data_IF_596434888059
#
_entry.id   IF_596434888059
#
_cell.length_a   1.000
_cell.length_b   1.000
_cell.length_c   1.000
_cell.angle_alpha   90.00
_cell.angle_beta   90.00
_cell.angle_gamma   90.00
#
_symmetry.space_group_name_H-M   'P 1'
#
loop_
_entity.id
_entity.type
_entity.pdbx_description
1 polymer ?
#
# COMPACT_ATOMS: atom_id res chain seq x y z
N UNK A 1 -15.55 7.04 -19.98
CA UNK A 1 -15.72 6.47 -21.46
C UNK A 1 -16.06 7.65 -21.73
N UNK A 2 -15.95 7.89 -23.30
CA UNK A 2 -16.17 8.48 -24.36
C UNK A 2 -17.39 9.32 -23.74
N UNK A 3 -18.77 8.09 -24.05
CA UNK A 3 -20.04 8.63 -23.83
C UNK A 3 -20.14 9.88 -22.35
N UNK A 4 -19.50 9.51 -21.04
CA UNK A 4 -19.59 10.26 -20.71
C UNK A 4 -18.93 11.69 -20.68
N UNK A 5 -17.73 11.64 -21.12
CA UNK A 5 -16.95 12.67 -21.43
C UNK A 5 -18.14 14.01 -22.44
N UNK A 6 -18.93 13.50 -23.15
CA UNK A 6 -19.40 14.00 -24.37
C UNK A 6 -20.77 14.65 -23.06
N UNK A 7 -21.48 13.97 -22.43
CA UNK A 7 -22.44 14.70 -21.54
C UNK A 7 -22.12 15.72 -20.31
N UNK A 8 -20.80 16.02 -20.23
CA UNK A 8 -20.45 16.70 -19.52
C UNK A 8 -20.25 18.41 -19.83
N UNK A 9 -21.38 19.11 -18.99
CA UNK A 9 -21.23 20.05 -19.05
C UNK A 9 -20.92 21.29 -18.05
N UNK A 10 -20.91 22.43 -18.47
CA UNK A 10 -20.58 23.85 -17.42
C UNK A 10 -21.60 24.36 -17.18
N UNK A 11 -22.57 24.55 -16.36
CA UNK A 11 -23.47 25.69 -15.64
C UNK A 11 -23.33 26.53 -14.67
N UNK A 12 -23.58 27.06 -14.45
CA UNK A 12 -22.85 28.54 -13.48
C UNK A 12 -21.59 28.33 -12.97
N UNK A 13 -20.62 28.13 -13.54
CA UNK A 13 -19.21 27.38 -12.99
C UNK A 13 -19.11 26.17 -12.27
N UNK A 14 -20.26 25.37 -12.37
CA UNK A 14 -20.03 24.51 -11.86
C UNK A 14 -20.20 22.91 -12.96
N UNK A 15 -19.46 22.03 -12.97
CA UNK A 15 -19.63 21.05 -13.76
C UNK A 15 -20.75 20.19 -13.25
N UNK A 16 -21.83 20.03 -14.34
CA UNK A 16 -22.73 19.23 -14.90
C UNK A 16 -23.06 18.12 -15.78
N UNK A 17 -23.99 17.65 -15.35
CA UNK A 17 -24.21 16.20 -15.93
C UNK A 17 -25.83 16.43 -17.04
N UNK A 18 -25.39 16.14 -18.38
CA UNK A 18 -26.59 15.98 -19.29
C UNK A 18 -27.43 15.17 -18.35
N UNK A 19 -28.69 15.41 -18.27
CA UNK A 19 -30.23 14.16 -17.69
C UNK A 19 -30.11 13.05 -18.57
N UNK A 20 -29.73 12.92 -20.14
CA UNK A 20 -29.42 12.19 -20.79
C UNK A 20 -28.16 11.19 -20.34
N UNK A 21 -27.53 11.58 -19.73
CA UNK A 21 -26.11 11.09 -19.06
C UNK A 21 -26.21 9.99 -18.11
N UNK A 22 -27.01 10.20 -16.86
CA UNK A 22 -28.07 10.00 -15.69
C UNK A 22 -27.03 8.00 -15.74
N UNK A 23 -27.70 7.32 -16.46
CA UNK A 23 -27.17 5.91 -16.43
C UNK A 23 -26.00 5.62 -17.16
N UNK A 24 -25.82 6.58 -17.49
CA UNK A 24 -24.04 6.47 -17.92
C UNK A 24 -23.05 6.94 -16.44
N UNK A 25 -23.59 7.01 -15.72
CA UNK A 25 -22.60 7.99 -14.77
C UNK A 25 -23.30 6.96 -13.91
N UNK A 26 -24.15 6.67 -13.63
CA UNK A 26 -24.41 5.26 -12.51
C UNK A 26 -23.87 4.29 -12.72
N UNK A 27 -23.83 3.71 -13.60
CA UNK A 27 -23.22 2.74 -14.72
C UNK A 27 -21.45 2.64 -14.45
N UNK A 28 -21.02 3.85 -14.30
CA UNK A 28 -19.76 4.27 -14.39
C UNK A 28 -19.08 4.12 -12.21
N UNK A 29 -20.48 4.59 -11.51
CA UNK A 29 -19.94 4.63 -10.57
C UNK A 29 -20.18 3.32 -9.88
N UNK A 30 -21.05 2.77 -10.27
CA UNK A 30 -21.68 1.39 -9.77
C UNK A 30 -20.19 0.36 -10.44
N UNK A 31 -19.57 0.39 -11.66
CA UNK A 31 -18.69 -0.65 -11.95
C UNK A 31 -17.16 -0.36 -11.22
N UNK A 32 -16.74 1.01 -11.01
CA UNK A 32 -16.14 1.78 -10.35
C UNK A 32 -16.37 1.29 -8.48
N UNK A 33 -17.12 0.99 -7.65
CA UNK A 33 -17.86 0.73 -6.88
C UNK A 33 -17.58 -0.71 -6.48
N UNK A 34 -18.04 -1.57 -8.11
CA UNK A 34 -17.48 -2.82 -7.87
C UNK A 34 -15.77 -3.45 -7.78
N UNK A 35 -15.40 -2.78 -8.71
CA UNK A 35 -13.55 -2.39 -8.99
C UNK A 35 -12.94 -2.37 -7.64
N UNK A 36 -13.51 -1.77 -6.68
CA UNK A 36 -12.81 -1.35 -5.44
C UNK A 36 -12.83 -2.75 -4.41
N UNK A 37 -14.19 -3.13 -4.82
CA UNK A 37 -14.32 -4.29 -3.36
C UNK A 37 -13.63 -5.78 -4.14
N UNK A 38 -13.40 -5.56 -5.27
CA UNK A 38 -13.60 -7.05 -5.84
C UNK A 38 -11.76 -6.81 -6.20
N UNK A 39 -11.24 -5.71 -6.57
CA UNK A 39 -9.64 -6.12 -6.76
C UNK A 39 -9.06 -5.18 -5.58
N UNK A 40 -9.04 -4.26 -5.74
CA UNK A 40 -8.39 -3.00 -4.53
C UNK A 40 -8.35 -3.28 -3.15
N UNK A 41 -9.96 -3.64 -2.53
CA UNK A 41 -10.30 -3.78 -1.08
C UNK A 41 -9.89 -5.19 -1.07
N UNK A 42 -9.51 -6.44 -2.08
CA UNK A 42 -9.61 -7.87 -2.20
C UNK A 42 -8.45 -7.93 -1.19
N UNK A 43 -9.09 -9.02 -0.34
CA UNK A 43 -7.64 -9.25 1.05
C UNK A 43 -6.32 -9.74 0.44
N UNK A 44 -6.35 -10.22 -1.07
CA UNK A 44 -4.66 -10.51 -1.46
C UNK A 44 -4.33 -9.55 -1.56
N UNK A 45 -4.44 -8.61 -2.23
CA UNK A 45 -4.56 -7.38 -2.85
C UNK A 45 -3.58 -6.56 -1.45
N UNK A 46 -4.61 -6.19 -0.29
CA UNK A 46 -4.26 -6.00 1.23
C UNK A 46 -3.43 -6.34 1.57
N UNK A 47 -3.32 -7.93 1.42
CA UNK A 47 -1.89 -8.50 2.41
C UNK A 47 -0.75 -8.57 2.00
N UNK A 48 -0.61 -8.56 0.60
CA UNK A 48 0.22 -7.79 -0.57
C UNK A 48 0.85 -6.85 -0.33
N UNK A 49 0.18 -5.64 0.00
CA UNK A 49 0.70 -4.31 0.06
C UNK A 49 1.25 -4.14 1.37
N UNK A 50 0.51 -4.84 2.51
CA UNK A 50 0.79 -4.65 4.09
C UNK A 50 2.18 -5.55 3.92
N UNK A 51 2.57 -6.79 3.60
CA UNK A 51 3.68 -7.28 3.41
C UNK A 51 5.07 -6.58 2.23
N UNK A 52 3.87 -5.75 1.23
CA UNK A 52 5.33 -4.77 0.84
C UNK A 52 5.85 -3.92 1.78
N UNK A 53 4.98 -3.17 2.14
CA UNK A 53 5.25 -1.70 3.50
C UNK A 53 6.38 -2.13 4.61
N UNK A 54 5.79 -3.53 4.92
CA UNK A 54 6.29 -3.99 6.21
C UNK A 54 8.00 -4.67 5.66
N UNK A 55 8.01 -4.93 4.22
CA UNK A 55 9.39 -5.44 3.56
C UNK A 55 10.36 -4.42 3.49
N UNK A 56 10.04 -3.06 3.16
CA UNK A 56 10.63 -1.36 2.43
C UNK A 56 10.88 -0.91 4.55
N UNK A 57 9.93 -0.89 5.03
CA UNK A 57 10.21 -0.41 6.51
C UNK A 57 11.31 -1.34 6.91
N UNK A 58 11.88 -2.32 7.29
CA UNK A 58 12.52 -3.28 7.41
C UNK A 58 13.81 -2.95 7.07
N UNK A 59 13.77 -2.73 5.34
CA UNK A 59 14.98 -2.50 4.83
C UNK A 59 15.43 -0.97 4.77
N UNK A 60 14.76 -0.20 4.93
CA UNK A 60 15.08 1.54 5.60
C UNK A 60 15.36 1.12 7.06
N UNK A 61 14.60 0.47 7.85
CA UNK A 61 15.44 0.40 9.33
C UNK A 61 16.98 -0.13 9.03
N UNK A 62 17.46 -1.35 8.56
CA UNK A 62 18.80 -1.75 8.48
C UNK A 62 19.20 -0.39 7.81
N UNK A 63 19.03 -0.05 6.63
CA UNK A 63 19.55 1.14 5.92
C UNK A 63 20.38 1.98 6.77
N UNK A 64 19.48 2.25 7.84
CA UNK A 64 19.53 3.73 8.11
C UNK A 64 20.45 3.08 9.64
N UNK A 65 20.49 1.85 10.30
CA UNK A 65 21.49 1.05 11.16
C UNK A 65 22.69 0.85 10.39
N UNK A 66 23.01 1.46 8.85
CA UNK A 66 24.33 1.38 8.59
C UNK A 66 24.41 -0.36 7.96
N UNK A 67 23.93 -1.06 7.68
CA UNK A 67 23.14 -2.26 7.34
C UNK A 67 23.80 -1.91 5.37
N UNK A 68 24.50 -2.62 4.82
CA UNK A 68 24.83 -1.99 2.98
C UNK A 68 23.56 -2.83 2.47
N UNK A 69 22.27 -2.49 1.99
CA UNK A 69 21.57 -2.99 1.17
C UNK A 69 21.73 -2.34 -0.49
N UNK A 70 21.37 -4.15 -0.70
CA UNK A 70 21.11 -3.63 -2.38
C UNK A 70 20.24 -2.92 -2.92
N UNK A 71 19.93 -1.67 -3.73
CA UNK A 71 18.59 -0.86 -3.74
C UNK A 71 19.78 0.09 -5.30
N UNK A 72 18.76 -0.06 -6.43
CA UNK A 72 18.99 1.33 -7.30
C UNK A 72 19.33 2.30 -6.74
N UNK A 73 19.85 3.72 -7.60
CA UNK A 73 20.00 5.00 -6.90
C UNK A 73 18.68 5.56 -6.19
N UNK A 74 17.56 5.48 -7.34
CA UNK A 74 16.63 5.88 -6.30
C UNK A 74 15.42 5.41 -5.39
N UNK A 75 16.12 4.33 -5.51
CA UNK A 75 15.44 3.03 -3.75
C UNK A 75 16.57 3.63 -3.11
N UNK A 76 17.42 3.60 -3.15
CA UNK A 76 18.90 3.92 -2.20
C UNK A 76 18.43 5.01 -1.59
N UNK A 77 17.99 6.53 -2.43
CA UNK A 77 18.18 7.83 -1.66
C UNK A 77 16.78 7.59 -0.88
N UNK A 78 15.84 6.86 -1.28
CA UNK A 78 14.71 6.78 0.23
C UNK A 78 14.80 5.92 1.20
N UNK A 79 15.67 4.80 0.86
CA UNK A 79 16.35 4.04 1.85
C UNK A 79 17.53 4.26 2.72
N UNK A 80 18.12 5.33 2.72
CA UNK A 80 19.34 6.23 3.37
C UNK A 80 18.83 7.46 3.90
N UNK A 81 18.00 7.69 3.50
CA UNK A 81 17.62 9.29 4.07
C UNK A 81 16.47 9.42 5.11
N UNK A 82 16.40 10.16 5.86
CA UNK A 82 15.36 9.92 6.77
C UNK A 82 14.18 11.30 6.51
N UNK A 83 13.44 11.24 5.43
CA UNK A 83 13.09 12.16 4.72
C UNK A 83 11.87 12.00 4.89
N UNK A 84 11.42 13.29 5.59
CA UNK A 84 9.80 13.59 5.82
C UNK A 84 9.19 14.32 4.94
N UNK A 85 8.21 14.28 5.23
CA UNK A 85 6.82 15.28 4.82
C UNK A 85 7.21 16.43 3.97
N UNK A 86 7.70 16.90 4.92
CA UNK A 86 8.47 18.56 4.20
C UNK A 86 9.03 19.01 3.07
N UNK A 87 10.24 17.75 3.54
CA UNK A 87 11.76 17.96 2.77
C UNK A 87 10.94 17.31 1.51
N UNK A 88 10.35 16.15 1.72
CA UNK A 88 10.00 15.92 0.67
C UNK A 88 9.12 16.80 -0.71
N UNK A 89 8.68 17.76 -0.21
CA UNK A 89 7.37 18.77 -0.85
C UNK A 89 9.17 20.12 -1.27
N UNK A 90 10.20 20.05 -0.87
CA UNK A 90 11.06 21.23 -0.73
C UNK A 90 11.46 20.69 -1.24
N UNK A 91 12.32 19.51 -1.52
CA UNK A 91 13.54 18.74 -1.94
C UNK A 91 13.26 18.69 -3.61
N UNK A 92 13.77 19.10 -4.68
CA UNK A 92 14.55 19.08 -5.86
C UNK A 92 14.51 17.46 -6.22
N UNK A 93 15.42 16.94 -5.38
CA UNK A 93 16.36 15.75 -5.61
C UNK A 93 15.35 14.80 -4.85
N UNK A 94 14.23 14.93 -3.75
CA UNK A 94 13.20 13.63 -3.75
C UNK A 94 12.32 13.78 -4.65
N UNK A 95 11.86 14.72 -5.62
CA UNK A 95 11.37 14.40 -6.54
C UNK A 95 11.72 13.87 -7.55
N UNK A 96 13.02 14.06 -8.17
CA UNK A 96 14.11 13.60 -9.15
C UNK A 96 13.67 12.15 -8.92
N UNK A 97 14.37 11.53 -7.55
CA UNK A 97 14.26 10.31 -7.50
C UNK A 97 13.14 9.29 -7.06
N UNK A 98 12.03 10.28 -7.22
CA UNK A 98 10.63 9.72 -7.09
C UNK A 98 10.18 9.00 -8.55
N UNK A 99 10.26 10.26 -9.64
CA UNK A 99 9.96 10.30 -10.88
C UNK A 99 10.47 8.78 -11.23
N UNK A 100 12.14 8.53 -11.18
CA UNK A 100 12.90 7.38 -11.25
C UNK A 100 12.93 6.06 -10.90
N UNK A 101 11.72 6.07 -9.34
CA UNK A 101 11.52 5.35 -8.86
C UNK A 101 9.89 4.02 -9.68
N UNK A 102 10.25 3.02 -9.61
CA UNK A 102 9.81 1.90 -10.83
C UNK A 102 9.24 1.00 -9.93
N UNK A 103 8.64 -0.40 -10.55
CA UNK A 103 8.34 -1.38 -9.73
C UNK A 103 9.58 -2.36 -10.10
N UNK A 104 10.40 -1.77 -11.17
CA UNK A 104 11.87 -3.10 -11.01
C UNK A 104 12.73 -2.69 -10.32
N UNK A 105 12.62 -1.70 -9.78
CA UNK A 105 13.45 -0.91 -8.62
C UNK A 105 13.46 -2.35 -7.45
N UNK A 106 11.85 -2.25 -7.07
CA UNK A 106 11.48 -2.42 -5.91
C UNK A 106 11.09 -4.67 -5.89
N UNK A 107 11.01 -4.96 -7.41
CA UNK A 107 11.24 -6.53 -7.57
C UNK A 107 12.60 -7.08 -7.51
N UNK A 108 13.49 -6.18 -8.25
CA UNK A 108 14.86 -6.60 -8.12
C UNK A 108 15.53 -6.61 -6.88
N UNK A 109 15.25 -5.61 -5.74
CA UNK A 109 15.79 -5.34 -4.39
C UNK A 109 15.29 -6.58 -3.77
N UNK A 110 13.64 -6.71 -4.21
CA UNK A 110 13.24 -8.10 -3.34
C UNK A 110 13.99 -9.56 -3.50
N UNK A 111 14.54 -9.62 -4.77
CA UNK A 111 14.77 -11.14 -5.04
C UNK A 111 16.37 -10.72 -4.67
N UNK A 112 16.99 -9.67 -4.40
CA UNK A 112 18.50 -9.54 -3.51
C UNK A 112 18.11 -10.20 -2.22
N UNK A 113 17.20 -8.88 -1.81
CA UNK A 113 16.63 -9.31 -0.30
C UNK A 113 16.22 -10.82 0.27
N UNK A 114 15.98 -11.31 -0.58
CA UNK A 114 15.38 -12.72 -0.14
C UNK A 114 16.39 -13.51 0.46
N UNK A 115 17.75 -13.35 0.21
CA UNK A 115 19.35 -14.00 0.44
C UNK A 115 19.92 -13.63 1.59
N UNK A 116 19.13 -12.26 2.23
CA UNK A 116 19.90 -11.40 2.91
C UNK A 116 19.99 -12.31 4.04
N UNK A 117 20.61 -12.16 5.22
CA UNK A 117 21.34 -12.03 6.67
C UNK A 117 19.98 -11.98 7.41
N UNK A 118 19.28 -10.54 7.65
CA UNK A 118 18.49 -10.83 8.28
C UNK A 118 17.24 -11.60 7.99
N UNK A 119 16.81 -12.20 9.24
CA UNK A 119 15.55 -12.89 8.85
C UNK A 119 14.08 -12.30 8.64
N UNK A 120 13.86 -11.47 8.90
CA UNK A 120 12.68 -10.64 8.85
C UNK A 120 12.56 -9.97 7.26
N UNK A 121 13.65 -9.47 7.04
CA UNK A 121 13.81 -8.92 5.47
C UNK A 121 13.73 -10.44 4.01
N UNK A 122 14.64 -11.45 4.76
CA UNK A 122 14.53 -12.12 3.49
C UNK A 122 13.39 -13.14 3.63
N UNK A 123 12.51 -12.97 4.79
CA UNK A 123 11.62 -14.04 4.89
C UNK A 123 10.10 -12.85 4.18
N UNK A 124 10.02 -11.92 4.52
CA UNK A 124 8.99 -11.12 3.81
C UNK A 124 9.53 -10.68 1.99
N UNK A 125 10.58 -11.12 2.05
CA UNK A 125 10.86 -10.84 0.40
C UNK A 125 10.77 -12.17 -0.47
N UNK A 126 11.47 -13.30 0.17
CA UNK A 126 10.42 -14.42 -0.15
C UNK A 126 9.38 -15.10 -0.26
N UNK A 127 8.51 -13.92 0.57
CA UNK A 127 6.92 -14.33 0.66
C UNK A 127 6.61 -13.66 -0.64
N UNK A 128 6.71 -12.59 -0.57
CA UNK A 128 6.28 -11.54 -1.97
C UNK A 128 6.88 -12.52 -3.52
N UNK A 129 8.22 -12.96 -3.87
CA UNK A 129 8.99 -13.40 -4.97
C UNK A 129 7.46 -14.27 -4.78
N UNK A 130 7.98 -15.12 -3.61
CA UNK A 130 6.67 -17.01 -4.56
C UNK A 130 5.43 -16.51 -3.97
N UNK A 131 4.67 -15.63 -3.92
CA UNK A 131 2.97 -14.58 -3.38
C UNK A 131 3.02 -16.20 -2.44
N UNK A 132 3.63 -16.25 -0.98
CA UNK A 132 3.27 -16.50 0.01
C UNK A 132 3.13 -14.94 0.47
N UNK A 133 1.98 -14.96 0.79
CA UNK A 133 1.28 -13.37 1.31
C UNK A 133 0.58 -13.87 2.79
N UNK A 134 0.76 -13.05 3.40
CA UNK A 134 0.12 -12.85 5.16
C UNK A 134 -1.70 -13.53 4.70
N UNK A 135 -1.67 -14.60 6.25
CA UNK A 135 -2.72 -14.97 6.02
C UNK A 135 -3.59 -14.02 6.51
N UNK A 136 -4.96 -13.71 5.62
CA UNK A 136 -6.00 -12.73 6.22
C UNK A 136 -7.46 -12.99 6.93
N UNK A 137 -7.34 -12.62 8.60
CA UNK A 137 -8.43 -12.99 9.05
C UNK A 137 -9.67 -11.64 8.76
N UNK A 138 -10.73 -11.78 8.15
CA UNK A 138 -11.84 -10.63 8.19
C UNK A 138 -12.64 -11.19 9.23
N UNK A 139 -12.70 -10.15 10.49
CA UNK A 139 -13.74 -9.75 11.53
C UNK A 139 -14.47 -8.63 11.34
N UNK A 140 -15.64 -8.73 12.30
CA UNK A 140 -16.57 -7.19 12.44
C UNK A 140 -15.91 -6.97 14.10
N UNK A 141 -15.35 -7.69 14.61
CA UNK A 141 -15.29 -7.39 16.06
C UNK A 141 -13.86 -6.83 16.20
N UNK A 142 -13.55 -6.15 17.13
CA UNK A 142 -12.05 -5.76 17.50
C UNK A 142 -11.33 -6.80 17.70
N UNK A 143 -10.12 -6.64 17.33
CA UNK A 143 -8.72 -7.85 17.58
C UNK A 143 -8.45 -7.09 19.20
N UNK A 144 -8.34 -8.12 20.36
CA UNK A 144 -8.14 -7.92 21.51
C UNK A 144 -6.51 -7.70 21.88
N UNK A 145 -6.31 -7.19 22.83
CA UNK A 145 -4.65 -6.83 22.87
C UNK A 145 -4.13 -8.13 23.15
N UNK A 146 -5.24 -9.64 23.90
CA UNK A 146 -4.33 -10.53 24.32
C UNK A 146 -4.67 -11.20 23.17
N UNK A 147 -5.31 -11.33 21.88
CA UNK A 147 -5.06 -12.19 20.44
C UNK A 147 -4.22 -11.87 20.08
N UNK A 148 -3.50 -10.58 19.82
CA UNK A 148 -2.48 -9.63 19.30
C UNK A 148 -1.02 -10.20 20.17
N UNK A 149 -1.50 -10.59 21.43
CA UNK A 149 0.20 -10.81 22.03
C UNK A 149 0.59 -12.34 21.47
N UNK A 150 -0.69 -13.02 21.74
CA UNK A 150 -0.79 -14.76 21.39
C UNK A 150 -0.15 -15.15 20.00
N UNK A 151 -0.65 -14.18 18.70
CA UNK A 151 -0.16 -14.38 17.95
C UNK A 151 1.32 -13.80 17.58
N UNK A 152 1.82 -12.35 17.76
CA UNK A 152 3.23 -12.02 17.91
C UNK A 152 4.16 -12.94 18.57
N UNK A 153 3.36 -14.20 19.87
CA UNK A 153 4.51 -14.98 20.74
C UNK A 153 4.43 -16.37 19.87
N UNK A 154 3.44 -16.61 18.62
CA UNK A 154 3.43 -17.55 18.08
C UNK A 154 4.72 -17.21 17.20
N UNK A 155 4.39 -16.19 16.39
CA UNK A 155 5.75 -15.84 14.83
C UNK A 155 6.91 -15.58 15.62
N UNK A 156 7.01 -15.20 16.69
CA UNK A 156 8.39 -15.08 17.32
C UNK A 156 9.27 -16.32 17.56
N UNK A 157 8.16 -17.40 18.28
CA UNK A 157 8.98 -18.74 18.79
C UNK A 157 9.01 -19.30 16.90
N UNK A 158 8.02 -19.33 15.97
CA UNK A 158 8.20 -20.17 15.11
C UNK A 158 9.41 -19.28 13.96
N UNK A 159 9.79 -18.41 14.25
CA UNK A 159 10.92 -17.79 13.10
C UNK A 159 12.07 -17.84 14.04
N UNK A 160 11.99 -18.15 15.12
CA UNK A 160 13.33 -17.44 16.17
C UNK A 160 13.77 -15.61 16.39
N UNK A 161 12.78 -14.84 16.26
CA UNK A 161 12.98 -13.91 16.02
C UNK A 161 12.42 -13.05 17.07
N UNK A 162 12.59 -11.70 17.98
CA UNK A 162 12.38 -11.17 18.64
C UNK A 162 10.83 -10.56 18.82
N UNK A 163 10.43 -10.31 19.77
CA UNK A 163 8.84 -9.77 19.90
C UNK A 163 8.76 -8.46 18.74
N UNK A 164 9.58 -7.66 18.82
CA UNK A 164 9.49 -6.06 17.96
C UNK A 164 9.59 -6.59 16.84
N UNK A 165 10.66 -7.46 15.90
CA UNK A 165 10.49 -8.01 15.05
C UNK A 165 9.40 -8.81 14.18
N UNK A 166 8.67 -9.88 15.06
CA UNK A 166 7.65 -10.31 14.81
C UNK A 166 6.19 -9.48 14.33
N UNK A 167 6.02 -7.98 14.43
CA UNK A 167 4.98 -6.90 14.56
C UNK A 167 5.01 -6.83 12.69
N UNK A 168 6.40 -6.93 12.05
CA UNK A 168 6.29 -7.19 10.73
C UNK A 168 5.75 -8.32 9.86
N UNK A 169 4.91 -9.38 10.60
CA UNK A 169 4.55 -9.98 10.43
C UNK A 169 3.24 -10.33 10.50
N UNK A 170 2.40 -9.11 11.24
CA UNK A 170 1.13 -8.66 11.95
C UNK A 170 0.84 -7.27 11.36
N UNK A 171 -0.38 -7.25 10.66
CA UNK A 171 -0.92 -6.07 10.49
C UNK A 171 -2.07 -6.15 10.49
N UNK A 172 -2.71 -5.27 11.34
CA UNK A 172 -3.92 -4.76 11.72
C UNK A 172 -4.38 -3.48 11.17
N UNK A 173 -5.74 -3.54 10.13
CA UNK A 173 -6.12 -2.51 9.53
C UNK A 173 -8.09 -2.71 9.12
N UNK A 174 -8.61 -1.32 9.88
CA UNK A 174 -9.80 -1.60 9.57
C UNK A 174 -10.33 -1.08 7.92
N UNK A 175 -10.48 -1.72 6.94
CA UNK A 175 -11.60 -1.45 5.79
C UNK A 175 -12.44 -0.84 5.43
N UNK A 176 -12.20 0.47 5.29
CA UNK A 176 -13.61 1.37 5.04
C UNK A 176 -13.27 1.97 3.25
N UNK A 177 -14.69 1.98 2.71
CA UNK A 177 -14.98 2.22 1.45
C UNK A 177 -15.67 4.02 1.54
N UNK A 178 -14.42 4.79 1.66
CA UNK A 178 -14.93 6.31 1.78
C UNK A 178 -14.39 6.90 0.14
N UNK A 179 -15.35 5.64 -0.39
CA UNK A 179 -15.40 6.24 -2.04
C UNK A 179 -15.63 7.87 -2.48
N UNK A 180 -16.77 8.16 -1.35
CA UNK A 180 -17.65 9.25 -1.14
C UNK A 180 -17.55 9.59 0.08
N UNK A 181 -17.06 11.25 0.07
CA UNK A 181 -17.29 11.56 1.03
C UNK A 181 -18.52 12.74 0.71
N UNK A 182 -19.63 13.04 1.70
CA UNK A 182 -20.54 14.20 1.40
C UNK A 182 -20.33 15.36 1.29
N UNK A 183 -18.69 15.92 1.99
CA UNK A 183 -17.94 16.55 2.01
C UNK A 183 -17.50 17.08 0.56
N UNK A 184 -17.05 16.50 -0.12
CA UNK A 184 -16.81 16.57 -1.17
C UNK A 184 -17.61 16.63 -2.67
N UNK A 185 -17.13 17.53 -3.15
CA UNK A 185 -17.75 18.21 -4.36
C UNK A 185 -18.58 17.09 -5.23
N UNK A 186 -19.82 17.39 -4.97
CA UNK A 186 -21.25 16.57 -5.72
C UNK A 186 -21.10 16.65 -7.03
N UNK A 187 -21.37 15.90 -7.52
CA UNK A 187 -22.01 15.66 -9.05
C UNK A 187 -23.49 16.33 -9.14
N UNK A 188 -23.42 17.69 -9.92
CA UNK A 188 -25.13 17.89 -10.17
C UNK A 188 -25.35 17.21 -11.32
N UNK A 189 -26.85 17.14 -11.24
CA UNK A 189 -27.56 16.88 -12.58
C UNK A 189 -28.07 17.78 -13.07
#
# INVERSE_FOLDING_TARGET
SARIIKMLDVKDDHLVVESKGIYSIENFLMSRRLMYWQVYLHKTSVASEKMLVNTLTRAKELALRGVELFASPALRFFLYHPIDKKEFYNSPDCLENFIQLDDNDIWTALKVWSNHSDVVLSTLSRGMINRKLFKVEVTSSSITKARKEEILLRISNQLNINKKEAKYFLSISSIENNMYKKEDDSIEI
#
